data_IF_307013335517
#
_entry.id   IF_307013335517
#
_cell.length_a   1.000
_cell.length_b   1.000
_cell.length_c   1.000
_cell.angle_alpha   90.00
_cell.angle_beta   90.00
_cell.angle_gamma   90.00
#
_symmetry.space_group_name_H-M   'P 1'
#
loop_
_entity.id
_entity.type
_entity.pdbx_description
1 polymer ?
#
# COMPACT_ATOMS: atom_id res chain seq x y z
N UNK A 1 -41.45 -24.85 59.25
CA UNK A 1 -41.04 -25.90 57.97
C UNK A 1 -40.60 -25.22 56.98
N UNK A 2 -39.39 -25.78 56.64
CA UNK A 2 -38.33 -24.84 55.59
C UNK A 2 -38.37 -25.40 54.57
N UNK A 3 -38.45 -24.46 53.64
CA UNK A 3 -38.47 -24.52 52.02
C UNK A 3 -37.37 -24.82 51.46
N UNK A 4 -37.14 -25.76 50.58
CA UNK A 4 -35.45 -26.76 50.01
C UNK A 4 -35.03 -25.42 49.17
N UNK A 5 -33.78 -25.61 49.83
CA UNK A 5 -32.88 -25.28 48.34
C UNK A 5 -32.35 -25.82 47.49
N UNK A 6 -32.91 -26.00 46.71
CA UNK A 6 -32.55 -27.01 45.68
C UNK A 6 -32.92 -27.04 44.78
N UNK A 7 -33.68 -25.55 44.29
CA UNK A 7 -33.86 -25.42 42.60
C UNK A 7 -32.72 -23.93 42.04
N UNK A 8 -32.38 -24.04 42.35
CA UNK A 8 -31.35 -22.68 41.34
C UNK A 8 -29.92 -23.02 41.12
N UNK A 9 -29.50 -24.43 40.61
CA UNK A 9 -28.25 -24.61 40.02
C UNK A 9 -28.35 -24.89 38.74
N UNK A 10 -28.98 -24.83 37.83
CA UNK A 10 -29.05 -25.65 36.70
C UNK A 10 -29.59 -24.35 35.17
N UNK A 11 -29.29 -23.56 35.54
CA UNK A 11 -29.24 -22.24 34.11
C UNK A 11 -28.39 -21.14 34.45
N UNK A 12 -27.08 -22.09 33.81
CA UNK A 12 -25.27 -21.15 33.99
C UNK A 12 -24.46 -22.24 33.48
N UNK A 13 -24.57 -22.79 32.25
CA UNK A 13 -23.65 -22.86 31.36
C UNK A 13 -24.08 -23.01 29.66
N UNK A 14 -24.34 -21.88 29.09
CA UNK A 14 -24.33 -21.73 27.89
C UNK A 14 -23.29 -20.40 27.31
N UNK A 15 -22.06 -20.69 27.96
CA UNK A 15 -21.41 -19.62 27.51
C UNK A 15 -20.95 -19.90 25.86
N UNK A 16 -21.71 -20.03 24.89
CA UNK A 16 -21.54 -19.40 24.05
C UNK A 16 -19.96 -19.24 23.73
N UNK A 17 -19.35 -20.02 22.79
CA UNK A 17 -17.72 -20.01 22.58
C UNK A 17 -18.28 -19.28 20.97
N UNK A 18 -18.45 -17.91 21.47
CA UNK A 18 -17.84 -16.52 20.65
C UNK A 18 -16.53 -16.97 19.96
N UNK A 19 -16.24 -16.89 18.66
CA UNK A 19 -14.83 -17.53 18.07
C UNK A 19 -14.02 -16.07 18.21
N UNK A 20 -13.11 -16.07 19.03
CA UNK A 20 -11.74 -15.04 19.36
C UNK A 20 -11.75 -14.53 18.36
N UNK A 21 -11.88 -13.21 17.40
CA UNK A 21 -11.69 -12.72 16.34
C UNK A 21 -10.07 -12.41 16.73
N UNK A 22 -9.52 -13.47 17.26
CA UNK A 22 -7.88 -12.79 17.24
C UNK A 22 -7.48 -12.26 15.90
N UNK A 23 -6.82 -11.02 15.70
CA UNK A 23 -5.97 -10.58 14.53
C UNK A 23 -4.85 -11.30 14.72
N UNK A 24 -5.01 -12.12 13.56
CA UNK A 24 -3.40 -13.05 13.24
C UNK A 24 -2.66 -12.31 12.71
N UNK A 25 -1.70 -12.57 13.60
CA UNK A 25 -0.46 -11.87 12.97
C UNK A 25 -0.04 -11.90 11.28
N UNK A 26 0.09 -11.43 10.56
CA UNK A 26 0.17 -11.79 8.77
C UNK A 26 1.24 -12.77 9.12
N UNK A 27 0.70 -13.54 8.04
CA UNK A 27 1.65 -14.98 8.57
C UNK A 27 2.17 -14.64 7.26
N UNK A 28 4.24 -14.34 7.34
CA UNK A 28 5.32 -14.08 6.62
C UNK A 28 5.51 -15.26 5.74
N UNK A 29 4.81 -16.26 6.09
CA UNK A 29 6.06 -17.36 5.16
C UNK A 29 4.81 -17.91 3.82
N UNK A 30 3.73 -17.07 4.06
CA UNK A 30 2.94 -17.36 2.65
C UNK A 30 3.56 -16.86 1.27
N UNK A 31 3.34 -17.81 0.80
CA UNK A 31 3.72 -17.52 -0.74
C UNK A 31 2.88 -16.87 -1.44
N UNK A 32 3.32 -16.44 -2.82
CA UNK A 32 2.03 -15.66 -3.83
C UNK A 32 1.70 -17.06 -4.79
N UNK A 33 1.58 -18.05 -4.95
CA UNK A 33 1.25 -19.19 -5.68
C UNK A 33 0.89 -19.27 -7.48
N UNK A 34 0.06 -19.40 -7.88
CA UNK A 34 -0.54 -19.33 -8.59
C UNK A 34 -1.29 -17.82 -8.89
N UNK A 35 -0.59 -16.57 -9.83
CA UNK A 35 -0.97 -15.60 -10.24
C UNK A 35 -1.34 -15.03 -11.53
N UNK A 36 -1.87 -14.14 -12.25
CA UNK A 36 -2.33 -14.01 -13.06
C UNK A 36 -1.07 -13.59 -14.51
N UNK A 37 -0.15 -13.32 -13.70
CA UNK A 37 1.05 -13.66 -14.66
C UNK A 37 1.46 -15.17 -15.34
N UNK A 38 0.84 -15.95 -14.66
CA UNK A 38 1.39 -17.80 -14.44
C UNK A 38 0.34 -18.53 -15.48
N UNK A 39 -1.09 -17.60 -15.71
CA UNK A 39 -2.05 -17.90 -16.36
C UNK A 39 -2.02 -16.83 -17.62
N UNK A 40 -3.13 -17.69 -18.74
CA UNK A 40 -3.32 -16.36 -19.76
C UNK A 40 -4.23 -15.48 -19.49
N UNK A 41 -4.22 -14.22 -19.29
CA UNK A 41 -4.91 -13.04 -19.61
C UNK A 41 -5.39 -13.16 -20.57
N UNK A 42 -6.54 -12.74 -21.23
CA UNK A 42 -7.41 -11.74 -22.10
C UNK A 42 -6.91 -11.09 -22.75
N UNK A 43 -6.97 -10.19 -21.55
CA UNK A 43 -6.56 -8.10 -21.04
C UNK A 43 -5.08 -7.64 -21.44
N UNK A 44 -4.55 -8.92 -20.73
CA UNK A 44 -2.85 -8.36 -20.53
C UNK A 44 -2.26 -9.52 -20.96
N UNK A 45 -0.87 -8.79 -21.41
CA UNK A 45 0.37 -9.66 -21.58
C UNK A 45 1.25 -9.33 -20.20
N UNK A 46 1.70 -10.25 -19.75
CA UNK A 46 2.62 -10.33 -18.47
C UNK A 46 4.06 -10.95 -19.24
N UNK A 47 5.12 -9.97 -18.50
CA UNK A 47 6.27 -10.63 -18.49
C UNK A 47 7.43 -9.97 -17.20
N UNK A 48 8.25 -10.56 -16.80
CA UNK A 48 8.81 -9.79 -16.17
C UNK A 48 10.48 -9.72 -16.27
N UNK A 49 11.34 -8.99 -15.50
CA UNK A 49 12.64 -8.80 -15.40
C UNK A 49 12.94 -8.80 -14.17
N UNK A 50 14.61 -9.00 -13.86
CA UNK A 50 15.17 -8.71 -12.49
C UNK A 50 16.58 -7.78 -12.44
N UNK A 51 16.52 -6.92 -11.55
CA UNK A 51 17.49 -6.32 -11.12
C UNK A 51 18.17 -6.20 -9.60
N UNK A 52 19.11 -5.91 -9.48
CA UNK A 52 19.80 -6.21 -8.24
C UNK A 52 19.65 -4.16 -7.59
N UNK A 53 20.09 -3.86 -6.48
CA UNK A 53 20.03 -2.92 -5.66
C UNK A 53 21.54 -2.27 -6.09
N UNK A 54 22.18 -1.27 -6.49
CA UNK A 54 23.12 -0.91 -6.74
C UNK A 54 24.16 -1.46 -5.34
N UNK A 55 24.22 -1.57 -4.19
CA UNK A 55 25.13 -2.65 -3.27
C UNK A 55 25.14 -4.06 -3.42
N UNK A 56 24.22 -4.81 -4.41
CA UNK A 56 23.94 -5.98 -4.51
C UNK A 56 23.22 -6.69 -3.44
N UNK A 57 22.82 -6.19 -2.38
CA UNK A 57 22.30 -7.16 -1.50
C UNK A 57 20.39 -7.14 -1.43
N UNK A 58 19.81 -6.30 -2.11
CA UNK A 58 18.49 -6.89 -2.63
C UNK A 58 18.26 -6.89 -3.94
N UNK A 59 17.94 -8.29 -4.47
CA UNK A 59 17.21 -8.36 -5.36
C UNK A 59 15.82 -8.51 -5.90
N UNK A 60 15.66 -7.96 -6.92
CA UNK A 60 13.99 -7.68 -7.41
C UNK A 60 13.67 -8.21 -8.30
N UNK A 61 12.21 -8.13 -8.43
CA UNK A 61 11.56 -8.82 -9.68
C UNK A 61 10.36 -7.97 -9.75
N UNK A 62 10.48 -7.39 -11.41
CA UNK A 62 9.26 -6.24 -11.45
C UNK A 62 8.45 -7.55 -12.43
N UNK A 63 7.24 -7.20 -12.11
CA UNK A 63 5.96 -7.86 -13.62
C UNK A 63 5.74 -6.95 -13.95
N UNK A 64 5.54 -6.79 -15.31
CA UNK A 64 5.04 -6.10 -16.22
C UNK A 64 3.72 -6.58 -16.66
N UNK A 65 2.59 -6.14 -16.56
CA UNK A 65 1.47 -5.71 -17.12
C UNK A 65 1.13 -4.85 -18.12
N UNK A 66 1.01 -5.34 -19.40
CA UNK A 66 0.74 -4.92 -20.50
C UNK A 66 -0.63 -4.86 -21.23
N UNK A 67 -1.42 -3.83 -21.51
CA UNK A 67 -2.77 -4.04 -22.47
C UNK A 67 -2.67 -4.84 -23.46
N UNK A 68 -3.63 -5.73 -23.87
CA UNK A 68 -3.68 -6.10 -25.26
C UNK A 68 -4.43 -5.08 -26.11
N UNK A 69 -5.15 -4.08 -25.47
CA UNK A 69 -5.75 -3.10 -26.50
C UNK A 69 -5.09 -2.28 -26.98
N UNK A 70 -4.85 -1.40 -28.25
CA UNK A 70 -4.17 -0.79 -29.14
C UNK A 70 -3.02 0.33 -27.86
N UNK A 71 -1.93 0.42 -28.39
CA UNK A 71 -1.69 1.83 -27.29
C UNK A 71 -2.23 2.92 -28.40
N UNK A 72 -2.32 3.96 -26.97
CA UNK A 72 -2.74 5.27 -27.31
C UNK A 72 -1.64 6.08 -27.89
N UNK A 73 -1.76 6.68 -29.01
CA UNK A 73 -0.99 7.91 -29.44
C UNK A 73 -0.10 8.80 -28.25
N UNK A 74 -0.03 9.00 -26.82
CA UNK A 74 0.78 9.58 -26.07
C UNK A 74 1.42 8.77 -25.06
N UNK A 75 1.16 7.24 -25.45
CA UNK A 75 1.49 6.71 -24.74
C UNK A 75 0.54 5.29 -23.64
N UNK A 76 0.77 4.34 -22.19
CA UNK A 76 -0.37 4.22 -21.85
C UNK A 76 -0.03 4.73 -20.31
N UNK A 77 -1.32 4.95 -19.60
CA UNK A 77 -0.91 5.18 -18.48
C UNK A 77 -0.68 4.16 -17.43
N UNK A 78 0.13 4.60 -16.24
CA UNK A 78 0.96 3.51 -15.87
C UNK A 78 0.99 3.39 -14.00
N UNK A 79 0.63 2.21 -13.72
CA UNK A 79 0.64 1.85 -12.21
C UNK A 79 1.33 1.26 -11.84
N UNK A 80 2.18 2.00 -10.95
CA UNK A 80 3.60 1.17 -10.55
C UNK A 80 2.95 0.65 -8.89
N UNK A 81 2.99 -0.62 -8.41
CA UNK A 81 2.67 -1.68 -7.61
C UNK A 81 3.45 -1.72 -6.52
N UNK A 82 3.67 -1.18 -5.64
CA UNK A 82 4.81 -1.55 -4.64
C UNK A 82 4.45 -3.36 -3.84
N UNK A 83 5.42 -3.65 -3.34
CA UNK A 83 4.99 -5.21 -2.92
C UNK A 83 4.73 -5.96 -3.64
N UNK A 84 5.04 -6.00 -5.19
CA UNK A 84 4.71 -6.42 -6.38
C UNK A 84 4.23 -7.72 -6.18
N UNK A 85 4.49 -8.89 -5.66
CA UNK A 85 4.70 -10.10 -5.29
C UNK A 85 3.19 -10.31 -4.55
N UNK A 86 2.86 -9.14 -3.71
CA UNK A 86 1.26 -9.32 -2.94
C UNK A 86 0.32 -8.63 -3.89
N UNK A 87 0.60 -8.05 -4.39
CA UNK A 87 0.20 -6.82 -5.60
C UNK A 87 -0.48 -7.96 -6.84
N UNK A 88 0.68 -8.83 -7.44
CA UNK A 88 0.38 -9.91 -7.82
C UNK A 88 -0.51 -10.47 -7.75
N UNK A 89 -0.45 -11.40 -6.39
CA UNK A 89 -0.81 -12.22 -5.77
C UNK A 89 -2.42 -12.23 -5.71
N UNK A 90 -2.81 -11.04 -5.38
CA UNK A 90 -4.11 -10.17 -5.38
C UNK A 90 -4.84 -9.81 -6.50
N UNK A 91 -4.26 -9.79 -8.04
CA UNK A 91 -4.24 -9.15 -8.67
C UNK A 91 -5.88 -10.15 -9.78
N UNK A 92 -6.61 -9.74 -10.13
CA UNK A 92 -7.71 -9.68 -10.39
C UNK A 92 -8.22 -9.63 -12.44
N UNK A 93 -8.66 -10.89 -12.90
CA UNK A 93 -9.17 -10.13 -13.93
C UNK A 93 -10.21 -9.92 -14.49
N UNK A 94 -11.35 -9.98 -13.34
CA UNK A 94 -12.40 -9.42 -13.22
C UNK A 94 -12.52 -7.66 -12.79
N UNK A 95 -11.41 -7.10 -12.15
CA UNK A 95 -11.04 -5.82 -12.09
C UNK A 95 -10.50 -5.05 -13.04
N UNK A 96 -9.72 -6.10 -14.30
CA UNK A 96 -8.94 -5.55 -15.02
C UNK A 96 -10.18 -5.50 -16.30
N UNK A 97 -11.19 -6.07 -16.25
CA UNK A 97 -12.18 -6.05 -17.04
C UNK A 97 -13.05 -5.10 -17.10
N UNK A 98 -12.90 -4.50 -15.70
CA UNK A 98 -13.84 -3.28 -15.29
C UNK A 98 -13.84 -2.07 -15.93
N UNK A 99 -12.01 -1.60 -16.51
CA UNK A 99 -11.37 -0.86 -16.70
C UNK A 99 -12.20 -0.48 -18.33
N UNK A 100 -11.98 0.79 -18.98
CA UNK A 100 -12.17 1.13 -19.83
C UNK A 100 -10.95 0.64 -21.32
N UNK A 101 -11.04 0.00 -21.85
CA UNK A 101 -9.94 -0.51 -22.94
C UNK A 101 -8.78 0.64 -23.04
N UNK A 102 -9.31 1.40 -23.62
CA UNK A 102 -8.58 2.85 -24.34
C UNK A 102 -7.75 3.28 -23.16
N UNK A 103 -7.90 3.31 -21.69
CA UNK A 103 -7.15 3.97 -20.48
C UNK A 103 -6.79 2.80 -19.73
N UNK A 104 -6.68 1.25 -19.68
CA UNK A 104 -6.16 0.63 -18.99
C UNK A 104 -4.62 1.05 -18.95
N UNK A 105 -4.23 0.76 -17.57
CA UNK A 105 -2.69 1.37 -17.49
C UNK A 105 -2.00 0.35 -17.64
N UNK A 106 -0.54 0.28 -17.85
CA UNK A 106 0.67 -0.97 -18.02
C UNK A 106 0.54 -0.76 -15.85
N UNK A 107 0.91 -2.06 -15.64
CA UNK A 107 0.97 -2.52 -14.50
C UNK A 107 2.65 -2.63 -14.30
N UNK A 108 2.90 -1.91 -13.51
CA UNK A 108 4.23 -2.20 -12.89
C UNK A 108 4.32 -2.68 -11.84
N UNK A 109 4.57 -4.18 -11.32
CA UNK A 109 4.46 -4.66 -9.86
C UNK A 109 5.98 -5.11 -9.42
N UNK A 110 6.52 -4.06 -8.45
CA UNK A 110 7.90 -3.81 -7.87
C UNK A 110 7.91 -4.86 -6.70
N UNK A 111 8.10 -5.76 -6.66
CA UNK A 111 8.19 -6.90 -5.91
C UNK A 111 10.31 -7.20 -5.85
N UNK A 112 10.37 -8.00 -5.01
CA UNK A 112 11.55 -8.88 -4.66
C UNK A 112 11.64 -10.32 -5.41
N UNK A 113 13.25 -10.89 -5.74
CA UNK A 113 13.27 -11.99 -6.34
C UNK A 113 12.89 -13.39 -5.05
N UNK A 114 11.83 -13.46 -4.54
CA UNK A 114 11.35 -14.67 -3.83
C UNK A 114 10.24 -14.93 -4.17
N UNK A 115 9.77 -16.10 -3.61
CA UNK A 115 8.31 -16.56 -3.67
C UNK A 115 7.55 -16.26 -3.15
N UNK A 116 8.02 -15.36 -1.70
CA UNK A 116 6.87 -14.73 -0.20
C UNK A 116 6.18 -13.47 -0.78
N UNK A 117 5.01 -13.47 -0.41
CA UNK A 117 4.16 -12.06 -0.66
C UNK A 117 5.10 -11.10 -0.33
N UNK A 118 5.90 -10.94 0.80
CA UNK A 118 6.39 -9.98 1.13
C UNK A 118 7.70 -10.32 1.54
N UNK A 119 9.16 -10.08 0.85
CA UNK A 119 10.24 -9.72 1.96
C UNK A 119 10.17 -8.63 2.86
N UNK A 120 10.44 -9.00 4.23
CA UNK A 120 9.97 -8.36 4.86
C UNK A 120 11.47 -7.40 5.55
N UNK A 121 12.19 -7.81 5.11
CA UNK A 121 13.70 -7.33 5.31
C UNK A 121 13.83 -6.00 4.47
N UNK A 122 13.80 -6.56 2.75
CA UNK A 122 14.19 -5.40 2.05
C UNK A 122 13.21 -4.46 1.78
N UNK A 123 12.07 -4.93 1.91
CA UNK A 123 10.55 -3.95 1.76
C UNK A 123 10.75 -2.92 2.74
N UNK A 124 11.36 -3.06 4.17
CA UNK A 124 11.23 -2.07 5.36
C UNK A 124 12.39 -1.10 4.86
N UNK A 125 13.39 -1.67 4.55
CA UNK A 125 14.62 -0.91 4.35
C UNK A 125 14.36 0.29 3.21
N UNK A 126 13.87 -0.62 2.23
CA UNK A 126 13.33 0.29 0.55
C UNK A 126 12.71 1.56 1.05
N UNK A 127 11.33 0.90 1.56
CA UNK A 127 10.19 1.86 1.67
C UNK A 127 10.03 2.71 3.04
N UNK A 128 10.93 3.02 3.76
CA UNK A 128 10.92 3.89 5.32
C UNK A 128 11.94 4.58 4.92
N UNK A 129 11.92 5.81 4.52
CA UNK A 129 13.17 7.85 4.99
C UNK A 129 13.61 7.51 6.10
N UNK A 130 14.99 7.74 6.62
CA UNK A 130 15.78 8.21 6.98
C UNK A 130 15.79 9.64 7.28
N UNK A 131 16.14 10.33 8.35
CA UNK A 131 16.17 12.20 8.32
C UNK A 131 17.80 12.47 7.31
N UNK A 132 17.03 14.09 7.15
CA UNK A 132 18.58 14.65 6.22
C UNK A 132 19.78 14.13 6.72
N UNK A 133 20.66 13.52 6.38
CA UNK A 133 21.86 13.10 6.84
C UNK A 133 21.97 12.08 7.38
N UNK A 134 21.59 11.37 7.47
CA UNK A 134 21.23 10.11 8.74
C UNK A 134 21.47 8.87 7.23
N UNK A 135 22.19 7.64 8.10
CA UNK A 135 22.25 6.47 7.15
C UNK A 135 20.95 5.74 7.51
N UNK A 136 21.26 4.04 7.45
CA UNK A 136 20.50 3.25 7.77
C UNK A 136 20.19 3.21 8.90
N UNK A 137 18.94 2.87 9.29
CA UNK A 137 18.19 3.11 11.12
C UNK A 137 17.57 1.75 11.71
N UNK A 138 18.41 1.40 12.37
CA UNK A 138 17.71 0.19 13.05
C UNK A 138 16.22 0.24 13.46
N UNK A 139 15.59 -1.01 13.25
CA UNK A 139 13.86 -0.78 14.01
C UNK A 139 13.85 -1.02 15.32
N UNK A 140 13.59 0.08 16.50
CA UNK A 140 13.23 -0.04 17.94
C UNK A 140 12.99 -1.32 18.35
N UNK A 141 12.01 -2.05 17.29
CA UNK A 141 11.61 -3.56 18.06
C UNK A 141 11.97 -4.49 17.44
N UNK A 142 12.65 -4.38 16.74
CA UNK A 142 13.81 -5.26 15.35
C UNK A 142 15.07 -5.13 15.12
N UNK A 143 15.98 -4.95 15.60
CA UNK A 143 17.25 -4.42 15.54
C UNK A 143 18.16 -5.27 14.88
N UNK A 144 17.78 -6.26 14.04
CA UNK A 144 18.60 -6.69 13.08
C UNK A 144 17.58 -6.58 11.68
N UNK A 145 16.20 -5.64 12.06
CA UNK A 145 16.05 -4.98 10.62
C UNK A 145 16.23 -3.41 10.27
N UNK A 146 16.85 -3.23 9.40
CA UNK A 146 17.05 -1.58 8.74
C UNK A 146 15.72 -1.20 8.46
N UNK A 147 15.81 0.15 8.28
CA UNK A 147 15.21 1.01 7.38
C UNK A 147 16.01 2.49 7.63
N UNK A 148 15.38 3.28 6.49
CA UNK A 148 16.09 4.67 5.81
C UNK A 148 16.45 4.59 4.50
N UNK A 149 16.10 3.53 3.60
CA UNK A 149 17.15 3.44 2.47
C UNK A 149 15.94 3.89 1.07
N UNK A 150 14.62 4.57 1.37
CA UNK A 150 13.78 5.03 0.78
C UNK A 150 14.38 6.17 -0.17
N UNK A 151 15.64 6.47 -0.37
CA UNK A 151 16.33 7.43 -0.91
C UNK A 151 16.80 6.52 -2.26
N UNK A 152 17.64 5.62 -1.41
CA UNK A 152 18.12 4.89 -2.81
C UNK A 152 17.24 3.86 -3.47
N UNK A 153 16.24 3.21 -3.10
CA UNK A 153 15.02 2.81 -3.58
C UNK A 153 14.47 4.00 -4.66
N UNK A 154 13.58 5.04 -4.37
CA UNK A 154 13.43 6.34 -5.13
C UNK A 154 14.37 6.11 -6.53
N UNK A 155 15.69 6.74 -6.13
CA UNK A 155 16.81 6.17 -7.36
C UNK A 155 16.56 4.75 -8.31
N UNK A 156 16.46 3.91 -7.77
CA UNK A 156 16.55 2.30 -8.62
C UNK A 156 14.98 2.54 -9.32
N UNK A 157 14.12 3.32 -8.37
CA UNK A 157 12.82 3.10 -9.44
C UNK A 157 12.86 4.53 -10.58
N UNK A 158 13.52 5.69 -10.33
CA UNK A 158 13.58 6.78 -11.60
C UNK A 158 14.65 6.09 -12.64
N UNK A 159 16.14 5.78 -12.01
CA UNK A 159 16.80 5.49 -13.06
C UNK A 159 17.27 4.57 -13.30
N UNK A 160 16.52 3.08 -13.25
CA UNK A 160 16.78 1.66 -13.45
C UNK A 160 15.45 0.86 -13.64
N UNK A 161 14.36 1.17 -12.71
CA UNK A 161 13.17 0.29 -13.16
C UNK A 161 12.29 1.29 -14.88
N UNK A 162 12.25 2.64 -14.33
CA UNK A 162 11.02 3.44 -15.21
C UNK A 162 11.89 3.53 -16.73
N UNK A 163 13.66 3.44 -16.77
CA UNK A 163 13.95 3.37 -17.88
C UNK A 163 13.99 1.83 -18.75
N UNK A 164 14.07 1.06 -17.46
CA UNK A 164 13.88 -0.52 -18.50
C UNK A 164 12.51 -0.46 -18.87
N UNK A 165 11.20 -0.62 -18.01
CA UNK A 165 9.85 -0.26 -18.02
C UNK A 165 9.77 0.49 -19.47
N UNK A 166 10.20 2.14 -19.92
CA UNK A 166 10.49 2.52 -21.42
C UNK A 166 10.68 2.00 -22.38
N UNK A 167 11.23 1.28 -22.35
CA UNK A 167 12.43 0.07 -23.23
C UNK A 167 11.57 -0.42 -24.37
N UNK A 168 10.17 -0.83 -23.26
CA UNK A 168 9.29 -2.15 -23.18
C UNK A 168 8.27 -1.81 -23.50
N UNK A 169 7.72 -0.64 -23.16
CA UNK A 169 6.38 -0.25 -23.53
C UNK A 169 6.34 1.52 -23.53
N UNK A 170 5.63 1.71 -24.31
CA UNK A 170 5.36 3.51 -24.27
C UNK A 170 4.65 3.83 -23.71
N UNK A 171 5.13 4.32 -22.73
CA UNK A 171 4.16 5.08 -21.15
C UNK A 171 3.89 6.67 -21.43
N UNK A 172 2.81 6.95 -21.13
CA UNK A 172 2.22 8.92 -21.19
C UNK A 172 3.32 9.18 -19.58
N UNK A 173 4.40 9.80 -19.99
CA UNK A 173 5.02 10.41 -18.82
C UNK A 173 3.77 11.19 -18.31
N UNK A 174 3.17 11.65 -18.75
CA UNK A 174 2.00 12.76 -17.74
C UNK A 174 1.12 11.79 -16.77
N UNK A 175 1.14 10.90 -17.02
CA UNK A 175 0.15 9.89 -16.22
C UNK A 175 0.36 8.48 -15.36
N UNK A 176 1.29 9.08 -14.67
CA UNK A 176 1.87 7.53 -14.19
C UNK A 176 1.76 7.99 -12.70
N UNK A 177 1.63 6.70 -12.31
CA UNK A 177 0.79 6.64 -10.78
C UNK A 177 1.70 5.32 -9.92
N UNK A 178 1.89 5.96 -8.81
CA UNK A 178 2.17 5.15 -7.70
C UNK A 178 1.61 4.98 -6.64
N UNK A 179 1.21 3.48 -6.17
CA UNK A 179 0.70 2.78 -5.51
C UNK A 179 1.38 2.23 -3.93
N UNK A 180 1.06 1.84 -2.89
CA UNK A 180 1.54 1.44 -2.23
C UNK A 180 0.90 1.21 -0.83
N UNK A 181 0.90 0.17 0.09
CA UNK A 181 0.19 -0.10 1.35
C UNK A 181 1.51 0.35 2.33
N UNK A 182 0.97 0.51 3.46
CA UNK A 182 1.48 1.03 4.99
C UNK A 182 2.74 1.07 4.95
N UNK A 183 4.52 0.62 4.90
CA UNK A 183 5.22 0.78 4.69
C UNK A 183 5.48 1.50 2.95
N UNK A 184 5.07 0.99 1.96
CA UNK A 184 4.98 0.89 0.97
C UNK A 184 4.13 2.24 0.60
N UNK A 185 3.13 2.45 1.53
CA UNK A 185 1.68 4.23 1.53
C UNK A 185 2.89 5.01 1.84
N UNK A 186 3.57 4.81 3.06
CA UNK A 186 4.95 6.02 3.62
C UNK A 186 5.95 6.36 2.23
N UNK A 187 6.71 5.01 1.93
CA UNK A 187 7.05 5.20 0.71
C UNK A 187 6.48 6.54 -0.46
N UNK A 188 5.50 5.73 -0.72
CA UNK A 188 4.22 7.04 -1.44
C UNK A 188 4.26 8.03 -1.43
N UNK A 189 4.38 8.44 0.15
CA UNK A 189 4.40 9.97 0.36
C UNK A 189 5.77 10.33 0.34
N UNK A 190 6.85 9.82 0.46
CA UNK A 190 8.38 10.03 0.81
C UNK A 190 8.40 10.76 -0.89
N UNK A 191 8.29 9.85 -1.28
CA UNK A 191 8.40 9.87 -3.20
C UNK A 191 7.88 11.50 -3.81
N UNK A 192 6.37 11.33 -3.44
CA UNK A 192 5.63 12.46 -3.63
C UNK A 192 6.08 13.74 -2.95
N UNK A 193 7.17 13.94 -1.58
CA UNK A 193 7.80 15.11 -1.35
C UNK A 193 9.22 14.83 -1.51
N UNK A 194 9.71 13.93 -2.62
CA UNK A 194 10.80 14.52 -3.45
C UNK A 194 11.10 15.18 -4.95
N UNK A 195 11.52 15.80 -5.24
CA UNK A 195 11.99 16.51 -6.58
C UNK A 195 12.30 16.00 -7.52
N UNK A 196 13.26 14.71 -6.94
CA UNK A 196 13.27 13.44 -8.04
C UNK A 196 12.15 12.39 -8.64
N UNK A 197 10.82 12.30 -7.52
CA UNK A 197 10.08 11.82 -8.10
C UNK A 197 9.46 12.34 -9.56
N UNK A 198 8.94 11.32 -10.46
CA UNK A 198 8.66 11.78 -11.83
C UNK A 198 6.95 11.51 -11.87
N UNK A 199 6.13 10.93 -10.83
CA UNK A 199 5.40 10.32 -10.53
C UNK A 199 4.20 11.65 -10.69
N UNK A 200 2.94 11.81 -11.20
CA UNK A 200 1.82 12.71 -11.22
C UNK A 200 0.72 12.03 -10.37
N UNK A 201 0.81 11.07 -9.34
CA UNK A 201 -0.18 10.74 -9.18
C UNK A 201 0.03 9.52 -7.50
N UNK A 202 -0.34 9.73 -7.01
CA UNK A 202 -0.27 8.98 -5.62
C UNK A 202 -1.12 8.17 -5.01
N UNK A 203 -1.03 6.92 -4.29
CA UNK A 203 -2.15 6.52 -3.79
C UNK A 203 -1.85 5.70 -2.35
N UNK A 204 -1.60 6.54 -1.38
CA UNK A 204 -0.48 6.12 -0.35
C UNK A 204 -2.02 5.81 0.74
N UNK A 205 -1.98 4.01 0.84
CA UNK A 205 -2.96 3.28 1.50
C UNK A 205 -2.29 3.20 2.79
N UNK A 206 -3.30 3.53 3.89
CA UNK A 206 -2.90 3.07 5.18
C UNK A 206 -1.27 3.09 5.80
N UNK A 207 -1.00 4.59 5.14
CA UNK A 207 0.70 4.53 5.34
C UNK A 207 1.10 4.34 6.74
N UNK A 208 2.32 4.22 6.70
CA UNK A 208 3.17 3.72 8.17
C UNK A 208 3.71 5.07 9.05
N UNK A 209 3.20 6.25 8.75
CA UNK A 209 3.44 7.43 9.14
C UNK A 209 4.08 7.96 10.19
N UNK A 210 4.14 6.84 11.49
CA UNK A 210 4.62 6.70 12.89
C UNK A 210 6.07 6.31 12.40
N UNK A 211 6.54 6.11 11.76
CA UNK A 211 7.80 5.53 11.30
C UNK A 211 8.92 6.93 11.63
N UNK A 212 10.10 6.06 12.31
CA UNK A 212 10.81 7.29 12.87
C UNK A 212 10.53 8.12 13.78
N UNK A 213 9.42 8.40 14.74
CA UNK A 213 8.81 9.81 15.33
C UNK A 213 7.94 10.52 14.20
N UNK A 214 7.95 10.17 13.04
CA UNK A 214 6.83 10.74 11.84
C UNK A 214 7.44 11.66 11.42
N UNK A 215 8.65 10.78 10.62
CA UNK A 215 9.91 12.27 10.22
C UNK A 215 9.82 12.27 8.50
N UNK A 216 8.34 11.31 7.68
CA UNK A 216 7.60 12.13 6.73
C UNK A 216 6.84 13.43 7.12
N UNK A 217 6.79 13.63 7.78
CA UNK A 217 5.86 15.18 8.40
C UNK A 217 7.44 16.02 7.95
N UNK A 218 8.30 15.89 8.37
CA UNK A 218 9.41 16.76 7.65
C UNK A 218 9.20 17.09 5.68
N UNK A 219 9.89 15.48 5.64
CA UNK A 219 9.51 15.69 4.46
C UNK A 219 8.45 16.35 3.64
N UNK A 220 7.21 16.36 4.45
CA UNK A 220 5.75 16.65 3.84
C UNK A 220 5.78 18.08 3.64
N UNK A 221 6.69 18.53 4.98
CA UNK A 221 6.48 19.93 5.50
C UNK A 221 7.67 20.88 4.59
N UNK A 222 8.28 20.50 4.10
CA UNK A 222 9.23 20.87 2.94
C UNK A 222 8.85 20.79 1.78
N UNK A 223 7.87 20.00 1.69
CA UNK A 223 7.65 19.58 -0.52
C UNK A 223 6.95 20.92 -0.73
N UNK A 224 7.22 21.25 -2.37
CA UNK A 224 6.62 21.64 -3.53
C UNK A 224 6.05 20.73 -4.17
N UNK A 225 5.50 19.93 -4.07
CA UNK A 225 5.47 18.99 -4.68
C UNK A 225 3.93 19.24 -5.47
N UNK A 226 3.38 18.99 -7.12
CA UNK A 226 2.51 19.16 -7.98
C UNK A 226 1.72 17.96 -8.21
N UNK A 227 0.78 17.30 -7.54
CA UNK A 227 -0.04 16.18 -7.59
C UNK A 227 -1.11 15.81 -7.11
N UNK A 228 -1.54 14.85 -7.89
CA UNK A 228 -2.83 14.08 -7.36
C UNK A 228 -2.23 13.32 -6.31
N UNK A 229 -3.48 13.30 -4.94
CA UNK A 229 -2.78 12.41 -3.90
C UNK A 229 -3.88 11.91 -3.51
N UNK A 230 -3.97 10.36 -3.45
CA UNK A 230 -5.73 9.48 -3.01
C UNK A 230 -5.13 8.71 -1.95
N UNK A 231 -5.69 9.60 -0.42
CA UNK A 231 -5.52 8.83 0.96
C UNK A 231 -6.00 8.20 1.27
N UNK A 232 -5.97 6.99 0.98
CA UNK A 232 -6.73 6.09 1.95
C UNK A 232 -6.16 4.98 3.56
N UNK A 233 -7.18 4.77 4.23
CA UNK A 233 -7.11 3.82 5.40
C UNK A 233 -8.51 3.27 5.65
N UNK A 234 -8.26 2.34 6.45
CA UNK A 234 -9.54 1.46 6.82
C UNK A 234 -9.85 1.75 8.05
N UNK A 235 -11.01 2.13 8.50
CA UNK A 235 -11.96 2.75 9.56
C UNK A 235 -11.51 1.97 11.10
N UNK A 236 -10.99 0.46 10.69
CA UNK A 236 -10.81 -0.61 11.83
C UNK A 236 -9.10 -0.85 12.01
N UNK A 237 -8.44 0.12 11.96
CA UNK A 237 -6.70 0.08 11.59
C UNK A 237 -6.53 0.52 13.20
N UNK A 238 -6.67 -0.71 14.43
CA UNK A 238 -6.27 -0.26 15.32
C UNK A 238 -5.25 -1.73 15.53
N UNK A 239 -4.74 -1.78 16.37
CA UNK A 239 -4.03 -2.87 17.31
C UNK A 239 -4.17 -3.10 18.31
N UNK A 240 -5.20 -4.61 18.34
CA UNK A 240 -5.86 -4.81 19.36
C UNK A 240 -4.86 -6.04 20.51
N UNK A 241 -4.73 -6.12 22.03
CA UNK A 241 -4.80 -6.90 22.61
C UNK A 241 -5.98 -7.02 22.86
N UNK A 242 -5.80 -8.65 23.71
CA UNK A 242 -6.37 -8.91 24.57
C UNK A 242 -7.16 -8.63 25.61
N UNK A 243 -6.40 -7.75 25.92
CA UNK A 243 -6.32 -7.19 27.37
C UNK A 243 -7.30 -5.43 27.45
N UNK A 244 -7.46 -5.15 26.20
CA UNK A 244 -7.89 -3.91 26.00
C UNK A 244 -9.48 -4.03 25.78
N UNK A 245 -10.37 -3.13 25.99
CA UNK A 245 -11.59 -3.21 26.59
C UNK A 245 -12.23 -2.39 25.61
N UNK A 246 -13.48 -2.86 24.96
CA UNK A 246 -14.63 -1.79 24.06
C UNK A 246 -14.17 -0.37 23.90
N UNK A 247 -14.21 0.13 24.95
CA UNK A 247 -13.82 1.54 25.01
C UNK A 247 -12.62 2.14 24.77
N UNK A 248 -11.39 1.77 25.19
CA UNK A 248 -9.90 1.73 24.75
C UNK A 248 -9.52 1.59 23.14
N UNK A 249 -10.59 0.47 23.01
CA UNK A 249 -10.28 0.42 21.37
C UNK A 249 -11.08 1.42 20.59
N UNK A 250 -12.31 1.77 20.87
CA UNK A 250 -13.36 2.89 20.09
C UNK A 250 -11.82 4.11 20.49
N UNK A 251 -11.59 4.23 21.47
CA UNK A 251 -10.87 5.29 21.50
C UNK A 251 -9.43 5.43 20.94
N UNK A 252 -9.11 4.44 20.31
CA UNK A 252 -7.55 3.93 19.38
C UNK A 252 -8.12 4.23 17.77
N UNK A 253 -9.29 3.31 18.13
CA UNK A 253 -9.65 3.68 16.52
C UNK A 253 -10.31 5.04 16.22
N UNK A 254 -11.00 6.19 17.37
CA UNK A 254 -11.01 7.68 17.02
C UNK A 254 -9.33 8.10 16.71
N UNK A 255 -8.30 8.36 17.76
CA UNK A 255 -7.80 8.54 17.66
C UNK A 255 -7.08 8.43 15.98
N UNK A 256 -6.83 7.16 15.73
CA UNK A 256 -6.57 6.57 14.21
C UNK A 256 -6.75 7.68 13.15
N UNK A 257 -8.19 7.73 13.72
CA UNK A 257 -9.43 8.74 12.62
C UNK A 257 -8.76 10.26 12.37
N UNK A 258 -8.53 10.44 13.79
CA UNK A 258 -8.38 12.13 13.48
C UNK A 258 -6.76 12.41 13.06
N UNK A 259 -6.24 11.50 13.46
CA UNK A 259 -4.18 11.34 12.70
C UNK A 259 -4.56 11.64 11.26
N UNK A 260 -5.30 10.21 10.77
CA UNK A 260 -5.48 10.28 9.30
C UNK A 260 -6.37 11.47 8.83
N UNK A 261 -7.33 12.55 9.04
CA UNK A 261 -7.83 13.45 9.16
C UNK A 261 -6.84 14.44 9.15
N UNK A 262 -5.98 14.46 10.25
CA UNK A 262 -4.73 15.94 10.36
C UNK A 262 -4.07 15.72 8.83
N UNK A 263 -4.13 14.19 8.85
CA UNK A 263 -2.47 14.59 7.42
C UNK A 263 -3.58 14.49 6.53
N UNK A 264 -4.65 14.11 6.23
CA UNK A 264 -5.53 15.22 4.67
C UNK A 264 -5.22 16.29 4.36
N UNK A 265 -5.89 17.00 5.74
CA UNK A 265 -5.55 18.28 5.91
C UNK A 265 -4.84 19.39 5.58
N UNK A 266 -3.68 18.30 6.16
CA UNK A 266 -1.91 19.46 6.54
C UNK A 266 -1.94 18.97 4.67
N UNK A 267 -2.23 17.95 3.98
CA UNK A 267 -1.62 18.10 2.92
C UNK A 267 -2.57 18.76 1.73
N UNK A 268 -4.09 18.90 1.61
CA UNK A 268 -4.69 19.57 0.82
C UNK A 268 -5.01 20.96 1.34
N UNK A 269 -4.25 21.63 2.46
CA UNK A 269 -3.40 22.77 2.89
C UNK A 269 -2.39 23.28 1.82
N UNK A 270 -1.67 22.10 0.88
CA UNK A 270 -0.71 22.42 0.01
C UNK A 270 -1.26 22.94 -1.18
N UNK A 271 -0.40 24.38 -1.69
CA UNK A 271 -0.57 24.13 -3.03
C UNK A 271 0.14 23.41 -4.40
N UNK A 272 -0.54 23.21 -4.96
CA UNK A 272 -0.27 22.04 -6.03
C UNK A 272 -0.44 20.92 -5.55
N UNK A 273 -1.23 20.79 -4.56
CA UNK A 273 -1.64 18.90 -4.53
C UNK A 273 -3.20 19.24 -4.25
N UNK A 274 -3.61 17.85 -5.53
CA UNK A 274 -5.33 17.77 -5.60
C UNK A 274 -5.74 16.27 -4.61
N UNK A 275 -6.03 16.62 -3.58
CA UNK A 275 -6.19 15.76 -2.21
C UNK A 275 -7.20 15.10 -2.77
N UNK A 276 -7.45 13.48 -2.47
CA UNK A 276 -8.58 12.96 -2.28
C UNK A 276 -8.32 11.97 -0.95
N UNK A 277 -9.72 11.74 -0.02
CA UNK A 277 -9.01 10.94 0.77
C UNK A 277 -10.44 9.81 0.41
N UNK A 278 -10.02 8.28 1.50
CA UNK A 278 -11.19 7.40 1.42
C UNK A 278 -10.49 6.52 2.81
N UNK A 279 -11.97 6.73 4.02
CA UNK A 279 -12.07 5.33 4.79
C UNK A 279 -13.44 4.39 4.38
N UNK A 280 -12.41 3.00 4.08
CA UNK A 280 -13.09 1.83 4.32
C UNK A 280 -13.51 1.58 4.97
N UNK A 281 -15.13 1.28 5.52
CA UNK A 281 -15.61 0.66 6.78
C UNK A 281 -15.15 -0.74 6.66
N UNK A 282 -15.23 -0.72 8.13
CA UNK A 282 -14.80 -1.92 8.47
C UNK A 282 -13.47 -2.47 8.87
N UNK A 283 -12.69 -2.08 7.43
CA UNK A 283 -11.50 -2.68 7.26
C UNK A 283 -10.17 -2.59 7.88
N UNK A 284 -9.81 -3.39 8.69
CA UNK A 284 -8.38 -3.32 9.45
C UNK A 284 -7.42 -3.30 8.46
N UNK A 285 -6.11 -2.81 8.92
CA UNK A 285 -4.92 -2.76 8.09
C UNK A 285 -4.54 -3.84 7.15
N UNK A 286 -4.48 -5.17 7.49
CA UNK A 286 -4.55 -5.91 6.15
C UNK A 286 -4.86 -6.33 5.09
N UNK A 287 -6.31 -6.07 5.65
CA UNK A 287 -6.99 -6.17 4.25
C UNK A 287 -7.29 -5.23 3.33
N UNK A 288 -6.54 -3.93 3.88
CA UNK A 288 -6.69 -2.77 3.43
C UNK A 288 -5.88 -2.86 1.92
N UNK A 289 -5.06 -3.76 1.81
CA UNK A 289 -3.69 -4.33 0.83
C UNK A 289 -5.10 -4.87 -0.29
N UNK A 290 -5.70 -5.92 -0.27
CA UNK A 290 -6.00 -6.12 -2.01
C UNK A 290 -7.48 -5.24 -1.77
N UNK A 291 -8.17 -4.31 -0.84
CA UNK A 291 -9.12 -3.86 -0.96
C UNK A 291 -9.42 -2.32 -1.72
N UNK A 292 -7.58 -2.06 -1.92
CA UNK A 292 -7.52 -0.66 -2.12
C UNK A 292 -6.89 -1.00 -3.79
N UNK A 293 -6.40 -2.10 -4.31
CA UNK A 293 -5.88 -2.68 -5.85
C UNK A 293 -7.42 -2.43 -6.35
N UNK A 294 -8.29 -2.22 -7.19
CA UNK A 294 -9.35 -2.43 -7.77
C UNK A 294 -9.86 -0.41 -7.63
N UNK A 295 -9.63 0.38 -6.59
CA UNK A 295 -9.65 1.93 -6.88
C UNK A 295 -8.24 1.94 -7.09
N UNK A 296 -7.17 1.23 -6.80
CA UNK A 296 -6.12 2.33 -7.69
C UNK A 296 -5.52 2.06 -9.10
N UNK A 297 -6.15 0.54 -9.90
CA UNK A 297 -6.43 0.27 -10.77
C UNK A 297 -7.52 1.37 -11.64
N UNK A 298 -8.68 1.86 -11.33
CA UNK A 298 -9.41 2.56 -11.55
C UNK A 298 -8.93 4.11 -12.02
N UNK A 299 -8.15 4.91 -10.49
CA UNK A 299 -8.11 5.73 -10.57
C UNK A 299 -6.57 5.94 -11.47
N UNK A 300 -5.56 5.02 -12.00
CA UNK A 300 -5.17 4.75 -12.87
C UNK A 300 -5.34 5.45 -13.88
N UNK A 301 -6.88 4.65 -14.05
CA UNK A 301 -7.16 4.44 -15.75
C UNK A 301 -7.87 6.19 -15.73
N UNK A 302 -7.73 6.91 -14.62
CA UNK A 302 -8.16 8.16 -15.01
C UNK A 302 -9.57 8.12 -14.45
N UNK A 303 -10.55 7.60 -13.76
CA UNK A 303 -11.67 7.26 -12.80
C UNK A 303 -11.82 7.69 -11.86
N UNK A 304 -12.76 8.08 -10.86
CA UNK A 304 -13.16 8.46 -9.89
C UNK A 304 -13.89 7.42 -9.26
N UNK A 305 -13.09 6.39 -8.21
CA UNK A 305 -14.16 5.70 -7.81
C UNK A 305 -15.36 6.06 -6.57
N UNK A 306 -16.47 5.30 -6.17
CA UNK A 306 -17.24 6.28 -5.49
C UNK A 306 -16.65 6.08 -4.34
N UNK A 307 -17.04 7.04 -3.51
CA UNK A 307 -16.58 6.91 -1.72
C UNK A 307 -15.36 7.71 -1.69
N UNK A 308 -14.96 7.88 -2.60
CA UNK A 308 -13.73 9.21 -2.31
C UNK A 308 -14.20 10.63 -2.14
N UNK A 309 -13.79 11.29 -0.88
CA UNK A 309 -14.22 12.80 -0.61
C UNK A 309 -12.86 13.93 -1.49
N UNK A 310 -13.02 14.88 -2.14
CA UNK A 310 -11.99 15.65 -1.80
C UNK A 310 -11.74 16.64 -1.03
N UNK A 311 -10.44 17.05 -0.47
CA UNK A 311 -9.77 17.12 0.43
C UNK A 311 -10.08 18.74 0.79
#
# INVERSE_FOLDING_TARGET
>A
MPISRRLFIQSLLAASALPSLGHARPDLTRTMGSTLADRQSNLYRFEDFRLDSADGERHYRIWLGVPRSPTPAQGYPSLTLLDGNAALHHLREDWLSALPAASRPVLIMVGYNTDLLFDVVARQRDYTPAGPGEGLIADPLRPERLGGGADAFLKLLEHRIKPEVARRVNLDNTQQTLWGHSFGGLFALYAMASPLSSYSRYIPVSPAVYWHQGIIQQYLASSSAEADVWLARGSNEVRISEQMDAVEIARLKQQGSNAFMATVHSLADKPGLSVHWKQFPDLSHGPMLPASLPEALAIASGQTPAGWTAG
#
